data_IF_615034909040
#
_entry.id   IF_615034909040
#
_cell.length_a   1.000
_cell.length_b   1.000
_cell.length_c   1.000
_cell.angle_alpha   90.00
_cell.angle_beta   90.00
_cell.angle_gamma   90.00
#
_symmetry.space_group_name_H-M   'P 1'
#
loop_
_entity.id
_entity.type
_entity.pdbx_description
1 polymer ?
#
# COMPACT_ATOMS: atom_id res chain seq x y z
N UNK A 1 -3.80 -4.44 -6.26
CA UNK A 1 -3.03 -2.94 -5.36
C UNK A 1 -3.94 -2.18 -5.63
N UNK A 2 -4.32 -0.89 -4.91
CA UNK A 2 -5.59 0.17 -5.17
C UNK A 2 -4.09 1.43 -6.05
N UNK A 3 -4.42 1.76 -6.54
CA UNK A 3 -4.16 2.96 -7.69
C UNK A 3 -3.30 3.97 -6.89
N UNK A 4 -4.35 5.08 -5.38
CA UNK A 4 -4.06 5.65 -4.83
C UNK A 4 -4.38 5.30 -3.21
N UNK A 5 -3.76 3.64 -3.55
CA UNK A 5 -3.70 2.83 -2.27
C UNK A 5 -3.19 3.77 -0.84
N UNK A 6 -3.56 4.12 0.53
CA UNK A 6 -2.77 4.33 1.23
C UNK A 6 -1.73 3.59 1.86
N UNK A 7 -2.09 2.31 2.01
CA UNK A 7 -0.91 1.37 2.54
C UNK A 7 0.88 1.60 1.52
N UNK A 8 0.18 1.93 -0.23
CA UNK A 8 1.32 2.07 -0.97
C UNK A 8 1.79 3.39 -0.83
N UNK A 9 1.19 4.67 -0.79
CA UNK A 9 1.50 6.00 -0.49
C UNK A 9 2.28 5.97 0.87
N UNK A 10 1.80 5.18 1.97
CA UNK A 10 2.89 5.09 2.98
C UNK A 10 3.95 4.39 2.65
N UNK A 11 4.21 3.30 2.06
CA UNK A 11 5.28 2.45 2.00
C UNK A 11 6.45 3.71 1.41
N UNK A 12 5.88 4.14 0.12
CA UNK A 12 6.70 5.13 -0.67
C UNK A 12 7.00 5.89 -0.20
N UNK A 13 6.42 6.48 0.87
CA UNK A 13 6.93 7.70 1.93
C UNK A 13 7.97 7.79 2.89
N UNK A 14 7.94 6.18 3.57
CA UNK A 14 8.62 5.81 4.39
C UNK A 14 10.03 5.20 3.62
N UNK A 15 10.28 4.24 2.33
CA UNK A 15 11.13 3.94 1.70
C UNK A 15 11.98 5.12 0.85
N UNK A 16 11.06 6.66 0.65
CA UNK A 16 11.96 7.90 0.51
C UNK A 16 12.64 8.27 1.48
N UNK A 17 12.18 8.42 2.39
CA UNK A 17 12.75 8.79 3.33
C UNK A 17 13.95 7.91 3.95
N UNK A 18 13.47 6.65 4.13
CA UNK A 18 14.75 5.31 4.31
C UNK A 18 16.09 5.67 3.06
N UNK A 19 15.74 6.28 1.95
CA UNK A 19 16.82 6.20 0.99
C UNK A 19 17.75 7.62 0.95
N UNK A 20 17.02 8.39 1.96
CA UNK A 20 17.50 9.83 1.89
C UNK A 20 18.52 9.67 3.50
N UNK A 21 18.47 9.10 4.15
CA UNK A 21 19.46 8.63 5.48
C UNK A 21 18.46 9.31 6.26
N UNK A 22 17.38 9.04 6.15
CA UNK A 22 16.41 9.75 7.47
C UNK A 22 16.04 8.49 8.45
N UNK A 23 15.90 8.32 9.57
CA UNK A 23 15.75 7.68 10.53
C UNK A 23 14.11 7.66 11.09
N UNK A 24 13.89 6.70 10.72
CA UNK A 24 12.14 6.77 11.19
C UNK A 24 12.39 5.88 12.52
N UNK A 25 11.23 6.34 13.34
CA UNK A 25 11.51 6.13 14.90
C UNK A 25 10.06 5.42 15.29
N UNK A 26 8.79 6.39 14.65
CA UNK A 26 7.48 5.76 14.97
C UNK A 26 6.56 6.23 13.79
N UNK A 27 6.04 5.60 13.10
CA UNK A 27 4.51 5.98 12.03
C UNK A 27 3.92 5.44 12.03
N UNK A 28 2.27 6.10 11.61
CA UNK A 28 0.81 4.98 11.91
C UNK A 28 0.22 5.65 10.59
N UNK A 29 -0.33 4.86 10.31
CA UNK A 29 -1.78 5.24 9.27
C UNK A 29 -3.16 4.19 9.41
N UNK A 30 -3.94 5.90 9.98
CA UNK A 30 -5.23 5.20 10.16
C UNK A 30 -6.25 5.56 9.04
N UNK A 31 -6.80 4.39 8.60
CA UNK A 31 -8.35 4.76 7.94
C UNK A 31 -9.38 5.16 8.33
N UNK A 32 -10.21 5.89 7.90
CA UNK A 32 -11.57 6.28 8.67
C UNK A 32 -12.21 5.88 6.64
N UNK A 33 -13.45 5.29 6.79
CA UNK A 33 -14.24 4.72 5.33
C UNK A 33 -15.90 5.07 5.46
N UNK A 34 -16.59 5.52 4.78
CA UNK A 34 -17.96 5.12 4.44
C UNK A 34 -18.56 4.18 3.90
N UNK A 35 -17.39 3.21 2.86
CA UNK A 35 -18.31 2.07 2.18
C UNK A 35 -18.50 0.93 3.51
N UNK A 36 -19.20 0.39 2.37
CA UNK A 36 -19.27 -1.08 3.24
C UNK A 36 -18.75 -2.32 3.53
N UNK A 37 -17.22 -2.00 2.51
CA UNK A 37 -16.24 -2.53 3.10
C UNK A 37 -15.37 -2.00 4.17
N UNK A 38 -15.71 -0.92 4.81
CA UNK A 38 -15.39 -0.33 6.26
C UNK A 38 -15.93 -0.75 7.13
N UNK A 39 -17.46 -0.93 6.97
CA UNK A 39 -18.13 -2.02 7.86
C UNK A 39 -17.44 -3.04 8.39
N UNK A 40 -17.04 -4.13 7.45
CA UNK A 40 -17.01 -5.39 7.48
C UNK A 40 -15.56 -5.23 7.74
N UNK A 41 -14.83 -4.45 7.55
CA UNK A 41 -13.41 -4.36 8.42
C UNK A 41 -13.02 -4.08 9.47
N UNK A 42 -14.26 -3.31 10.06
CA UNK A 42 -14.78 -2.69 11.33
C UNK A 42 -14.93 -4.43 12.26
N UNK A 43 -15.65 -4.96 12.17
CA UNK A 43 -16.72 -5.93 12.99
C UNK A 43 -15.74 -7.16 12.92
N UNK A 44 -15.57 -7.82 11.53
CA UNK A 44 -14.39 -9.01 11.96
C UNK A 44 -13.24 -9.47 11.30
N UNK A 45 -12.60 -8.30 10.85
CA UNK A 45 -11.39 -8.75 10.35
C UNK A 45 -10.45 -7.39 10.45
N UNK A 46 -10.48 -6.89 11.82
CA UNK A 46 -9.89 -5.51 11.69
C UNK A 46 -8.64 -5.88 12.55
N UNK A 47 -7.84 -7.14 13.47
CA UNK A 47 -6.63 -7.56 13.95
C UNK A 47 -6.30 -8.51 12.98
N UNK A 48 -7.08 -8.96 12.18
CA UNK A 48 -5.96 -9.63 10.71
C UNK A 48 -5.55 -8.60 9.83
N UNK A 49 -6.69 -7.35 8.83
CA UNK A 49 -6.13 -7.04 9.01
C UNK A 49 -4.94 -5.78 8.88
N UNK A 50 -4.71 -5.64 10.03
CA UNK A 50 -3.80 -4.86 11.16
C UNK A 50 -2.45 -5.44 11.05
N UNK A 51 -2.11 -6.72 11.48
CA UNK A 51 -1.37 -7.51 10.97
C UNK A 51 -0.56 -7.70 10.01
N UNK A 52 -1.33 -7.47 8.79
CA UNK A 52 -0.91 -8.03 7.70
C UNK A 52 -0.54 -6.01 7.13
N UNK A 53 -1.09 -5.93 7.13
CA UNK A 53 -0.58 -4.33 7.14
C UNK A 53 0.42 -3.88 7.40
N UNK A 54 0.72 -4.02 9.19
CA UNK A 54 1.73 -3.51 9.84
C UNK A 54 3.30 -4.52 9.00
N UNK A 55 3.29 -5.40 9.18
CA UNK A 55 4.17 -6.67 8.43
C UNK A 55 4.40 -5.73 7.03
N UNK A 56 3.11 -5.70 6.20
CA UNK A 56 3.80 -5.11 4.39
C UNK A 56 4.96 -4.26 4.81
N UNK A 57 4.34 -2.82 5.54
CA UNK A 57 5.19 -1.83 6.34
C UNK A 57 6.33 -1.72 5.97
N UNK A 58 6.32 -2.90 7.43
CA UNK A 58 7.70 -3.22 8.31
C UNK A 58 8.86 -4.14 8.05
N UNK A 59 8.76 -4.37 6.54
CA UNK A 59 8.97 -5.14 5.23
C UNK A 59 10.11 -4.25 4.62
N UNK A 60 9.55 -3.32 4.45
CA UNK A 60 10.30 -2.12 3.36
C UNK A 60 11.19 -1.47 4.03
N UNK A 61 11.64 -1.11 5.21
CA UNK A 61 12.70 -0.75 6.32
C UNK A 61 13.63 -1.81 6.65
N UNK A 62 14.77 -1.69 6.68
CA UNK A 62 15.67 -2.82 7.14
C UNK A 62 15.87 -2.74 8.80
N UNK A 63 15.29 -1.97 9.29
CA UNK A 63 15.25 -2.04 10.80
C UNK A 63 13.74 -1.81 11.32
N UNK A 64 13.70 -2.15 12.40
CA UNK A 64 12.50 -2.12 13.28
C UNK A 64 12.67 -0.50 14.07
N UNK A 65 10.91 -0.45 13.98
CA UNK A 65 10.68 1.02 14.68
C UNK A 65 9.17 0.51 15.07
N UNK A 66 8.15 1.63 15.68
CA UNK A 66 6.83 1.74 16.00
C UNK A 66 6.25 1.70 15.25
N UNK A 67 5.47 1.29 14.65
CA UNK A 67 4.19 1.19 13.51
C UNK A 67 2.82 0.73 13.13
N UNK A 68 1.83 1.36 13.50
CA UNK A 68 0.37 1.15 13.80
C UNK A 68 -0.09 1.42 12.56
N UNK A 69 -0.94 0.19 12.00
CA UNK A 69 -1.85 0.58 10.76
C UNK A 69 -3.15 -0.09 10.48
N UNK A 70 -4.07 0.65 10.41
CA UNK A 70 -5.24 -0.26 10.37
C UNK A 70 -6.58 0.59 10.33
N UNK A 71 -7.76 0.55 10.30
CA UNK A 71 -9.04 0.79 10.07
C UNK A 71 -9.34 1.41 11.59
N UNK A 72 -9.36 2.70 11.46
CA UNK A 72 -9.77 3.71 13.03
C UNK A 72 -11.25 3.74 12.80
N UNK A 73 -12.17 4.04 12.14
CA UNK A 73 -13.79 3.98 12.51
C UNK A 73 -14.50 4.08 10.68
N UNK A 74 -15.99 4.24 10.95
CA UNK A 74 -16.39 4.11 9.89
C UNK A 74 -17.22 5.19 10.30
N UNK A 75 -18.06 6.08 8.79
CA UNK A 75 -18.38 7.43 9.12
C UNK A 75 -19.04 7.47 7.65
N UNK A 76 -20.83 7.10 8.24
CA UNK A 76 -21.84 7.32 6.75
C UNK A 76 -21.70 8.36 6.07
N UNK A 77 -21.29 9.50 6.48
CA UNK A 77 -21.48 10.59 5.80
C UNK A 77 -20.32 10.51 4.02
N UNK A 78 -19.01 9.97 4.67
CA UNK A 78 -18.73 9.40 3.55
C UNK A 78 -18.67 8.52 2.43
N UNK A 79 -19.82 7.62 2.49
CA UNK A 79 -20.56 7.06 1.47
C UNK A 79 -19.48 5.85 1.08
N UNK A 80 -18.80 6.78 -0.33
CA UNK A 80 -17.76 5.74 -0.92
C UNK A 80 -16.19 6.21 -0.55
N UNK A 81 -16.05 7.19 0.07
CA UNK A 81 -15.13 7.90 0.52
C UNK A 81 -14.06 7.26 1.57
N UNK A 82 -12.84 7.67 1.39
CA UNK A 82 -11.85 6.83 2.31
C UNK A 82 -10.87 8.03 2.55
N UNK A 83 -11.15 8.65 3.87
CA UNK A 83 -9.76 9.65 4.07
C UNK A 83 -8.71 8.29 4.90
N UNK A 84 -7.40 8.42 4.79
CA UNK A 84 -6.02 7.93 5.36
C UNK A 84 -5.21 8.85 5.98
N UNK A 85 -5.14 9.17 6.95
CA UNK A 85 -4.26 9.55 7.84
C UNK A 85 -2.46 9.19 8.18
N UNK A 86 -1.57 9.64 8.00
CA UNK A 86 -0.27 9.02 7.93
C UNK A 86 0.53 10.52 8.91
N UNK A 87 1.20 9.83 9.99
CA UNK A 87 2.33 10.00 10.97
C UNK A 87 3.63 9.82 10.48
N UNK A 88 4.42 10.48 10.30
CA UNK A 88 5.90 9.99 10.96
C UNK A 88 6.63 10.85 11.52
N UNK A 89 7.41 10.66 12.63
CA UNK A 89 8.34 11.08 13.22
C UNK A 89 9.38 10.08 13.07
N UNK A 90 10.90 10.79 13.11
CA UNK A 90 11.58 10.38 12.96
C UNK A 90 13.10 11.57 13.10
N UNK A 91 14.39 11.42 12.77
CA UNK A 91 15.37 11.87 12.95
C UNK A 91 16.56 12.35 11.80
N UNK A 92 16.84 13.39 11.16
CA UNK A 92 17.76 13.58 9.62
C UNK A 92 19.45 14.06 10.17
N UNK A 93 19.85 15.05 9.39
CA UNK A 93 20.96 15.35 9.58
C UNK A 93 21.50 16.17 11.08
N UNK A 94 22.63 15.70 11.68
CA UNK A 94 23.07 15.93 12.75
C UNK A 94 21.87 15.89 13.97
N UNK A 95 21.09 14.82 14.02
CA UNK A 95 19.59 14.59 15.00
C UNK A 95 19.24 15.85 15.04
N UNK A 96 19.06 16.05 13.93
CA UNK A 96 17.83 17.22 13.73
C UNK A 96 16.33 16.16 13.73
N UNK A 97 15.66 16.42 14.34
CA UNK A 97 14.00 16.02 15.15
C UNK A 97 12.57 16.25 14.09
N UNK A 98 11.75 15.61 13.34
CA UNK A 98 10.77 15.77 12.36
C UNK A 98 9.85 15.27 12.97
N UNK A 99 8.64 15.47 12.12
CA UNK A 99 7.39 15.36 12.37
C UNK A 99 6.56 15.56 11.06
N UNK A 100 5.90 14.50 11.02
CA UNK A 100 4.86 14.65 9.66
C UNK A 100 3.77 14.09 9.50
N UNK A 101 2.83 14.98 9.37
CA UNK A 101 1.13 14.88 9.21
C UNK A 101 0.60 14.69 7.71
N UNK A 102 -0.04 13.97 7.14
CA UNK A 102 -0.73 13.90 5.92
C UNK A 102 -1.88 13.23 5.64
N UNK A 103 -2.49 13.58 4.87
CA UNK A 103 -4.48 12.96 4.67
C UNK A 103 -4.06 13.23 3.17
N UNK A 104 -4.57 11.96 2.95
CA UNK A 104 -5.29 11.52 1.49
C UNK A 104 -6.79 10.60 1.48
N UNK A 105 -7.67 11.92 0.73
CA UNK A 105 -8.88 11.53 0.46
C UNK A 105 -8.89 10.73 -0.58
N UNK A 106 -9.78 9.93 -1.01
CA UNK A 106 -9.35 9.04 -1.89
C UNK A 106 -11.35 8.42 -2.17
N UNK A 107 -12.46 7.84 -3.09
CA UNK A 107 -13.00 7.14 -3.55
C UNK A 107 -12.19 6.16 -3.72
N UNK A 108 -13.09 4.62 -3.14
CA UNK A 108 -12.20 3.22 -3.12
C UNK A 108 -12.58 2.68 -4.25
N UNK A 109 -13.73 2.81 -5.17
CA UNK A 109 -14.35 2.47 -6.26
C UNK A 109 -13.32 2.30 -7.08
N UNK A 110 -13.10 3.43 -7.57
CA UNK A 110 -12.37 3.82 -8.50
C UNK A 110 -10.51 3.20 -8.55
N UNK A 111 -10.37 3.49 -6.99
CA UNK A 111 -8.87 2.91 -6.81
C UNK A 111 -8.67 1.64 -6.98
N UNK A 112 -8.97 0.59 -7.25
CA UNK A 112 -8.86 -0.78 -7.85
C UNK A 112 -9.16 -0.99 -9.21
N UNK A 113 -10.43 0.36 -9.66
CA UNK A 113 -10.17 -0.51 -11.32
C UNK A 113 -8.97 -0.08 -12.34
N UNK A 114 -8.13 0.88 -12.72
CA UNK A 114 -7.09 0.82 -13.23
C UNK A 114 -6.40 -0.56 -13.20
N UNK A 115 -5.57 -0.93 -11.77
CA UNK A 115 -4.43 -1.82 -11.55
C UNK A 115 -5.61 -3.75 -12.04
N UNK A 116 -7.01 -3.23 -11.74
CA UNK A 116 -7.82 -4.62 -12.39
C UNK A 116 -7.30 -4.60 -14.31
N UNK A 117 -7.60 -3.38 -14.72
CA UNK A 117 -8.04 -3.19 -15.99
C UNK A 117 -6.21 -4.13 -16.59
N UNK A 118 -5.39 -3.38 -16.06
CA UNK A 118 -3.78 -4.15 -16.44
C UNK A 118 -3.72 -5.31 -16.17
N UNK A 119 -4.11 -5.71 -14.92
CA UNK A 119 -3.97 -7.02 -14.83
C UNK A 119 -4.81 -7.97 -16.02
N UNK A 120 -5.73 -7.65 -16.30
CA UNK A 120 -6.67 -8.62 -17.22
C UNK A 120 -6.08 -8.50 -18.84
N UNK A 121 -5.27 -7.37 -19.35
CA UNK A 121 -4.60 -7.06 -19.81
C UNK A 121 -3.31 -7.52 -20.19
N UNK A 122 -2.67 -7.60 -19.09
CA UNK A 122 -1.69 -8.72 -18.71
C UNK A 122 -1.24 -10.30 -18.64
N UNK A 123 -2.62 -10.23 -18.20
CA UNK A 123 -3.12 -11.93 -18.20
C UNK A 123 -3.33 -12.27 -20.26
N UNK A 124 -3.62 -11.53 -21.05
CA UNK A 124 -4.35 -12.04 -21.79
C UNK A 124 -3.00 -11.83 -23.29
N UNK A 125 -1.86 -11.12 -22.57
CA UNK A 125 -0.57 -11.24 -23.09
C UNK A 125 0.33 -12.57 -22.57
N UNK A 126 -0.07 -12.70 -21.60
CA UNK A 126 0.30 -14.08 -21.20
C UNK A 126 0.15 -15.33 -21.33
N UNK A 127 -1.54 -15.33 -21.96
CA UNK A 127 -1.73 -16.30 -22.41
C UNK A 127 -1.04 -16.27 -24.18
N UNK A 128 -0.93 -14.85 -24.86
CA UNK A 128 -0.78 -15.10 -26.30
C UNK A 128 0.63 -15.87 -26.40
N UNK A 129 1.65 -14.77 -25.33
CA UNK A 129 3.14 -15.73 -24.69
C UNK A 129 3.16 -17.53 -24.37
N UNK A 130 2.10 -17.80 -24.25
CA UNK A 130 1.70 -19.29 -24.13
C UNK A 130 2.57 -19.63 -22.74
N UNK A 131 2.58 -18.29 -21.45
CA UNK A 131 2.84 -18.61 -20.19
C UNK A 131 1.95 -19.67 -19.83
N UNK A 132 2.38 -20.19 -18.75
CA UNK A 132 1.40 -21.23 -17.76
C UNK A 132 2.13 -20.98 -16.13
N UNK A 133 1.28 -20.76 -15.37
CA UNK A 133 1.87 -20.51 -14.29
C UNK A 133 1.05 -19.25 -13.24
N UNK A 134 1.91 -18.87 -12.12
CA UNK A 134 1.92 -17.80 -11.93
C UNK A 134 2.70 -16.70 -12.33
N UNK A 135 2.12 -15.93 -13.17
CA UNK A 135 3.30 -14.75 -13.85
C UNK A 135 3.40 -13.44 -12.89
N UNK A 136 5.14 -13.66 -12.93
CA UNK A 136 5.58 -13.26 -11.36
C UNK A 136 5.59 -11.81 -11.38
N UNK A 137 5.48 -11.33 -12.82
CA UNK A 137 5.49 -9.50 -13.03
C UNK A 137 3.98 -9.03 -13.20
N UNK A 138 2.87 -9.95 -13.23
CA UNK A 138 1.54 -9.60 -13.11
C UNK A 138 1.23 -9.06 -11.48
N UNK A 139 1.41 -10.69 -11.08
CA UNK A 139 1.76 -10.86 -9.49
C UNK A 139 2.34 -9.93 -8.86
N UNK A 140 3.09 -9.61 -9.03
CA UNK A 140 3.82 -8.35 -8.04
C UNK A 140 3.35 -7.20 -8.29
N UNK A 141 3.01 -6.46 -9.68
CA UNK A 141 2.36 -5.65 -9.76
C UNK A 141 0.79 -5.74 -8.79
N UNK A 142 -0.09 -6.37 -8.97
CA UNK A 142 -1.39 -6.82 -9.02
C UNK A 142 -1.49 -6.58 -7.87
N UNK A 143 -1.01 -7.50 -7.26
CA UNK A 143 -1.35 -8.10 -5.87
C UNK A 143 -0.70 -7.73 -4.42
N UNK A 144 -1.68 -7.22 -3.34
CA UNK A 144 -1.19 -7.30 -2.24
C UNK A 144 -0.07 -8.17 -1.37
N UNK A 145 -0.34 -9.09 -2.08
CA UNK A 145 0.52 -10.94 -1.11
C UNK A 145 0.80 -11.56 -2.92
N UNK A 146 1.74 -11.13 -3.52
CA UNK A 146 2.60 -11.62 -4.72
C UNK A 146 3.40 -13.18 -4.05
N UNK A 147 3.74 -14.26 -4.87
CA UNK A 147 4.50 -15.25 -4.37
C UNK A 147 5.96 -14.95 -4.25
N UNK A 148 6.49 -13.43 -5.04
CA UNK A 148 7.94 -12.99 -5.20
C UNK A 148 7.39 -11.78 -4.94
N UNK A 149 8.07 -10.64 -4.30
CA UNK A 149 7.61 -9.48 -3.52
C UNK A 149 8.84 -8.76 -4.18
N UNK A 150 8.71 -7.94 -4.93
CA UNK A 150 9.38 -6.59 -5.24
C UNK A 150 9.21 -5.04 -4.80
N UNK A 151 10.02 -4.41 -4.62
CA UNK A 151 10.01 -2.82 -4.32
C UNK A 151 9.10 -2.16 -5.08
N UNK A 152 8.08 -1.38 -5.09
CA UNK A 152 7.29 -1.25 -6.19
C UNK A 152 7.39 -0.31 -7.65
N UNK A 153 8.45 0.34 -7.71
CA UNK A 153 9.35 0.62 -8.55
C UNK A 153 9.77 -0.06 -9.60
N UNK A 154 10.37 -1.31 -8.98
CA UNK A 154 11.11 -2.63 -9.45
C UNK A 154 9.91 -3.48 -10.32
N UNK A 155 8.65 -3.73 -9.52
CA UNK A 155 7.47 -4.27 -9.99
C UNK A 155 6.77 -3.87 -11.07
N UNK A 156 6.89 -2.51 -11.27
CA UNK A 156 6.38 -1.72 -11.91
C UNK A 156 6.81 -1.80 -13.62
N UNK A 157 8.61 -1.28 -13.31
CA UNK A 157 9.48 -2.00 -14.31
C UNK A 157 8.96 -3.29 -15.06
N UNK A 158 9.42 -4.76 -13.94
CA UNK A 158 9.04 -6.11 -14.43
C UNK A 158 7.78 -5.88 -15.15
N UNK A 159 7.05 -5.56 -15.07
CA UNK A 159 5.40 -5.30 -15.66
C UNK A 159 5.50 -4.55 -17.03
N UNK A 160 5.55 -3.34 -16.63
CA UNK A 160 6.43 -2.69 -18.32
C UNK A 160 7.10 -3.73 -19.49
N UNK A 161 8.22 -4.21 -18.75
CA UNK A 161 8.73 -4.78 -19.75
C UNK A 161 8.26 -6.53 -20.09
N UNK A 162 7.42 -6.98 -18.97
CA UNK A 162 6.78 -8.36 -19.23
C UNK A 162 5.46 -7.77 -20.74
N UNK A 163 4.96 -6.47 -20.44
CA UNK A 163 3.64 -6.03 -21.18
C UNK A 163 4.11 -5.55 -22.39
N UNK A 164 5.58 -5.02 -22.74
CA UNK A 164 6.10 -4.77 -23.91
C UNK A 164 6.16 -5.80 -25.11
#
# INVERSE_FOLDING_TARGET
MSQMGATAVHIGLLEFLDSRGVHIEESYQLDVGGGSESINTLEKTRDIKRTIKTEAVKKHIPYNFELVSGSADFVDFLVNGRDSFFYVKGSYFSGAEFTLDMKLSTEDSPNAGAVLVDIIRGMMIAKDKGSAGPVEAVCSYGFKRPTRRYKMPEAYRLFKEFTS
#
